data_IF_788051412696
#
_entry.id   IF_788051412696
#
_cell.length_a   1.000
_cell.length_b   1.000
_cell.length_c   1.000
_cell.angle_alpha   90.00
_cell.angle_beta   90.00
_cell.angle_gamma   90.00
#
_symmetry.space_group_name_H-M   'P 1'
#
loop_
_entity.id
_entity.type
_entity.pdbx_description
1 polymer ?
#
# COMPACT_ATOMS: atom_id res chain seq x y z
N UNK A 1 15.98 -12.73 2.46
CA UNK A 1 14.58 -12.33 2.92
C UNK A 1 13.46 -12.11 1.55
N UNK A 2 12.94 -12.60 2.36
CA UNK A 2 11.36 -12.58 0.65
C UNK A 2 11.34 -11.34 0.39
N UNK A 3 11.21 -10.29 -0.17
CA UNK A 3 10.87 -9.06 -0.59
C UNK A 3 9.11 -9.00 -0.69
N UNK A 4 8.48 -8.29 0.52
CA UNK A 4 7.03 -8.28 0.67
C UNK A 4 6.81 -7.23 -0.65
N UNK A 5 5.64 -7.00 -0.66
CA UNK A 5 5.00 -6.24 -2.04
C UNK A 5 3.76 -5.16 -0.91
N UNK A 6 3.57 -4.18 -0.68
CA UNK A 6 1.40 -3.85 -0.18
C UNK A 6 0.80 -3.96 -1.21
N UNK A 7 0.03 -4.06 -0.77
CA UNK A 7 -0.95 -3.77 -2.40
C UNK A 7 -2.31 -3.13 -1.30
N UNK A 8 -2.61 -1.84 -2.22
CA UNK A 8 -3.80 -0.93 -1.68
C UNK A 8 -5.04 -1.07 -2.61
N UNK A 9 -5.72 -0.77 -2.17
CA UNK A 9 -7.00 -0.76 -3.00
C UNK A 9 -8.12 -0.18 -2.09
N UNK A 10 -9.31 0.62 -2.94
CA UNK A 10 -10.36 1.11 -2.29
C UNK A 10 -11.52 0.29 -2.72
N UNK A 11 -12.37 -0.53 -1.56
CA UNK A 11 -13.56 -1.10 -1.14
C UNK A 11 -14.51 0.08 -1.17
N UNK A 12 -15.55 -0.65 -2.14
CA UNK A 12 -16.65 -0.01 -1.78
C UNK A 12 -17.36 -0.27 -0.16
N UNK A 13 -17.11 -0.80 0.39
CA UNK A 13 -17.68 -1.23 1.18
C UNK A 13 -16.95 -1.22 2.66
N UNK A 14 -15.52 -1.38 2.32
CA UNK A 14 -14.85 -1.11 3.87
C UNK A 14 -13.72 -0.01 3.49
N UNK A 15 -13.84 0.86 2.93
CA UNK A 15 -12.70 1.78 2.27
C UNK A 15 -11.50 1.22 2.24
N UNK A 16 -10.39 2.01 2.66
CA UNK A 16 -8.71 1.46 1.88
C UNK A 16 -8.43 0.20 2.39
N UNK A 17 -8.11 -0.62 1.73
CA UNK A 17 -7.74 -1.84 2.71
C UNK A 17 -6.50 -2.16 1.59
N UNK A 18 -5.76 -2.99 2.90
CA UNK A 18 -4.23 -3.21 2.74
C UNK A 18 -3.62 -4.36 3.40
N UNK A 19 -2.74 -5.14 2.34
CA UNK A 19 -1.97 -6.36 3.10
C UNK A 19 -1.06 -6.90 1.94
N UNK A 20 -0.01 -7.47 2.46
CA UNK A 20 1.44 -7.89 2.10
C UNK A 20 1.21 -9.23 1.12
N UNK A 21 2.33 -8.95 0.35
CA UNK A 21 1.99 -9.97 -0.71
C UNK A 21 3.64 -10.20 -1.50
N UNK A 22 3.55 -11.83 -2.51
CA UNK A 22 4.99 -11.90 -2.65
C UNK A 22 5.24 -11.24 -4.25
N UNK A 23 6.41 -10.75 -4.73
CA UNK A 23 6.66 -10.30 -5.85
C UNK A 23 5.94 -10.85 -7.03
N UNK A 24 5.88 -12.40 -7.01
CA UNK A 24 4.77 -13.32 -7.74
C UNK A 24 3.64 -12.60 -8.17
N UNK A 25 3.25 -13.08 -6.81
CA UNK A 25 2.09 -12.34 -6.89
C UNK A 25 1.22 -11.04 -7.14
N UNK A 26 2.06 -10.19 -6.52
CA UNK A 26 2.32 -8.83 -6.99
C UNK A 26 1.94 -8.19 -8.70
N UNK A 27 2.68 -9.25 -9.36
CA UNK A 27 3.01 -8.91 -10.98
C UNK A 27 1.58 -9.56 -11.80
N UNK A 28 0.88 -11.00 -11.13
CA UNK A 28 0.08 -11.58 -11.12
C UNK A 28 -1.36 -10.56 -10.80
N UNK A 29 -1.50 -9.78 -10.20
CA UNK A 29 -2.72 -8.31 -9.88
C UNK A 29 -2.43 -7.78 -10.60
N UNK A 30 -1.36 -6.99 -11.31
CA UNK A 30 -1.38 -6.29 -12.21
C UNK A 30 -1.25 -6.47 -13.75
N UNK A 31 -1.19 -7.96 -13.62
CA UNK A 31 -1.48 -8.93 -15.67
C UNK A 31 -3.39 -8.76 -15.36
N UNK A 32 -3.50 -9.23 -14.66
CA UNK A 32 -5.70 -9.27 -14.20
C UNK A 32 -6.32 -7.96 -13.83
N UNK A 33 -5.69 -7.34 -13.61
CA UNK A 33 -5.83 -5.99 -13.21
C UNK A 33 -6.61 -5.08 -14.31
N UNK A 34 -6.57 -4.92 -15.40
CA UNK A 34 -7.17 -4.87 -16.65
C UNK A 34 -8.42 -5.13 -16.70
N UNK A 35 -9.56 -5.27 -15.58
CA UNK A 35 -10.30 -6.10 -15.80
C UNK A 35 -11.63 -5.14 -14.86
N UNK A 36 -11.46 -4.66 -13.52
CA UNK A 36 -12.36 -4.34 -12.71
C UNK A 36 -12.04 -3.47 -11.50
N UNK A 37 -10.69 -3.87 -11.10
CA UNK A 37 -10.29 -3.10 -9.96
C UNK A 37 -9.44 -2.23 -9.85
N UNK A 38 -9.10 -1.13 -9.31
CA UNK A 38 -7.33 -0.45 -8.87
C UNK A 38 -6.96 -0.96 -7.62
N UNK A 39 -5.65 -1.50 -7.97
CA UNK A 39 -5.27 -1.70 -6.81
C UNK A 39 -3.28 -1.08 -7.43
N UNK A 40 -2.71 -0.19 -6.03
CA UNK A 40 -1.89 -0.06 -6.05
C UNK A 40 -0.69 -0.75 -5.40
N UNK A 41 0.18 -1.00 -5.84
CA UNK A 41 1.15 -1.86 -5.64
C UNK A 41 2.48 -1.27 -5.25
N UNK A 42 3.00 -1.31 -4.07
CA UNK A 42 4.21 -1.03 -3.64
C UNK A 42 5.38 -2.00 -2.87
N UNK A 43 6.26 -1.74 -3.87
CA UNK A 43 7.98 -2.79 -3.13
C UNK A 43 8.23 -2.01 -1.89
N UNK A 44 7.97 -2.59 -0.97
CA UNK A 44 8.78 -1.98 0.40
C UNK A 44 8.57 -3.17 1.53
N UNK A 45 9.27 -3.10 2.50
CA UNK A 45 9.67 -4.03 3.52
C UNK A 45 8.93 -3.23 4.84
N UNK A 46 7.47 -3.21 4.92
CA UNK A 46 7.13 -2.39 5.81
C UNK A 46 8.11 -2.85 7.11
N UNK A 47 8.28 -3.62 7.54
CA UNK A 47 9.31 -4.54 8.59
C UNK A 47 10.33 -3.77 9.23
N UNK A 48 10.74 -2.92 8.04
CA UNK A 48 11.89 -2.30 8.01
C UNK A 48 11.95 -1.12 8.14
N UNK A 49 10.80 -0.66 8.11
CA UNK A 49 10.58 0.81 8.10
C UNK A 49 10.18 1.19 9.64
N UNK A 50 11.40 2.41 9.99
CA UNK A 50 11.17 3.41 11.36
C UNK A 50 10.74 4.68 10.93
N UNK A 51 9.30 5.01 11.39
CA UNK A 51 8.16 3.96 11.90
C UNK A 51 7.89 2.94 11.51
N UNK A 52 7.10 1.60 11.94
CA UNK A 52 6.46 1.01 10.97
C UNK A 52 5.05 1.24 10.10
N UNK A 53 5.19 2.33 9.53
CA UNK A 53 4.32 3.01 9.22
C UNK A 53 4.91 3.32 7.29
N UNK A 54 3.88 3.43 6.73
CA UNK A 54 3.83 3.92 5.61
C UNK A 54 2.93 4.90 5.32
N UNK A 55 3.76 6.37 4.79
CA UNK A 55 2.55 7.67 4.45
C UNK A 55 2.86 7.61 3.30
N UNK A 56 1.32 7.42 2.71
CA UNK A 56 1.12 7.52 1.38
C UNK A 56 0.48 9.61 0.78
N UNK A 57 0.87 10.18 -0.55
CA UNK A 57 0.15 11.37 -0.53
C UNK A 57 -1.29 10.68 -1.19
N UNK A 58 -2.53 11.41 -0.78
CA UNK A 58 -3.93 11.78 -1.52
C UNK A 58 -4.13 12.97 -2.09
N UNK A 59 -5.07 12.50 -3.36
CA UNK A 59 -5.20 11.83 -4.00
C UNK A 59 -4.57 10.49 -4.85
N UNK A 60 -4.50 8.95 -4.45
CA UNK A 60 -3.53 8.13 -4.47
C UNK A 60 -2.89 7.99 -6.64
N UNK A 61 -4.10 7.86 -7.16
CA UNK A 61 -3.82 8.31 -8.90
C UNK A 61 -3.23 9.34 -9.39
N UNK A 62 -2.88 10.74 -8.88
CA UNK A 62 -2.02 11.70 -9.05
C UNK A 62 -0.47 11.64 -8.80
N UNK A 63 -0.67 10.84 -7.63
CA UNK A 63 1.26 10.44 -7.17
C UNK A 63 1.80 9.20 -7.38
N UNK A 64 0.56 7.99 -7.72
CA UNK A 64 1.08 6.56 -7.92
C UNK A 64 0.82 5.85 -9.08
N UNK A 65 1.48 5.17 -10.09
CA UNK A 65 0.77 4.62 -11.10
C UNK A 65 0.47 3.21 -10.55
N UNK A 66 -1.17 3.20 -10.77
CA UNK A 66 -2.00 1.28 -10.60
C UNK A 66 -1.52 0.66 -11.74
N UNK A 67 -0.70 0.56 -12.60
CA UNK A 67 -0.31 -0.38 -13.70
C UNK A 67 0.90 -1.13 -13.30
N UNK A 68 2.06 -0.17 -12.61
CA UNK A 68 3.00 -0.78 -11.88
C UNK A 68 3.80 -1.01 -10.85
N UNK A 69 4.47 -1.61 -10.32
CA UNK A 69 4.63 -1.79 -8.85
C UNK A 69 5.63 -0.24 -8.25
N UNK A 70 5.39 0.62 -7.53
CA UNK A 70 5.89 1.43 -6.93
C UNK A 70 6.69 1.24 -6.21
N UNK A 71 7.89 2.01 -6.23
CA UNK A 71 9.07 1.84 -5.47
C UNK A 71 8.49 2.95 -3.99
N UNK A 72 8.40 2.44 -2.89
CA UNK A 72 8.10 3.36 -1.80
C UNK A 72 9.49 4.16 -1.54
N UNK A 73 9.39 5.38 -1.46
CA UNK A 73 9.97 6.26 -0.62
C UNK A 73 9.20 7.30 0.51
N UNK A 74 9.86 7.54 1.64
CA UNK A 74 9.27 8.37 2.59
C UNK A 74 9.63 9.60 2.05
N UNK A 75 8.44 10.45 1.68
CA UNK A 75 8.12 12.17 1.05
C UNK A 75 7.94 12.97 1.97
N UNK A 76 8.61 14.15 1.85
CA UNK A 76 8.39 15.58 2.83
C UNK A 76 6.72 15.63 2.78
N UNK A 77 5.42 15.54 3.47
CA UNK A 77 4.26 16.17 3.35
C UNK A 77 4.07 17.63 4.37
N UNK A 78 3.37 18.31 3.59
CA UNK A 78 3.20 19.63 4.35
C UNK A 78 1.61 19.66 4.87
N UNK A 79 1.69 19.99 5.83
CA UNK A 79 0.01 20.30 6.70
C UNK A 79 -0.77 20.71 6.50
N UNK A 80 -0.99 20.42 5.22
CA UNK A 80 -2.62 21.03 4.15
C UNK A 80 -2.42 19.66 3.01
N UNK A 81 -1.07 18.54 3.28
CA UNK A 81 -1.39 17.44 2.34
C UNK A 81 -2.07 16.41 3.26
N UNK A 82 -2.85 16.15 2.36
CA UNK A 82 -3.60 14.56 2.54
C UNK A 82 -3.31 13.27 2.31
N UNK A 83 -3.38 12.61 3.22
CA UNK A 83 -2.30 11.10 3.33
C UNK A 83 -2.80 10.23 3.99
N UNK A 84 -2.95 8.99 3.42
CA UNK A 84 -3.05 7.74 3.69
C UNK A 84 -1.84 6.98 4.72
N UNK A 85 -2.32 6.45 5.75
CA UNK A 85 -1.40 6.13 6.45
C UNK A 85 -1.49 4.18 6.37
N UNK A 86 -0.56 3.69 6.22
CA UNK A 86 -0.34 2.26 6.93
C UNK A 86 0.29 1.81 7.51
N UNK A 87 -0.12 1.92 8.83
CA UNK A 87 0.24 1.01 9.70
C UNK A 87 0.35 -0.67 10.01
N UNK A 88 1.83 -0.83 10.82
CA UNK A 88 1.68 -2.38 10.91
C UNK A 88 1.72 -3.01 12.37
N UNK A 89 0.39 -4.03 12.19
CA UNK A 89 0.61 -4.32 14.08
C UNK A 89 0.60 -6.21 13.61
N UNK A 90 1.38 -6.15 14.47
CA UNK A 90 1.62 -7.95 14.90
C UNK A 90 0.83 -7.92 15.50
N UNK A 91 -0.51 -8.87 14.91
CA UNK A 91 -0.90 -10.21 15.70
C UNK A 91 -0.93 -11.52 15.77
N UNK A 92 -0.62 -12.01 16.99
CA UNK A 92 -0.11 -13.69 17.18
C UNK A 92 -0.46 -14.47 15.97
N UNK A 93 -2.00 -14.41 14.88
CA UNK A 93 -2.50 -14.97 14.29
C UNK A 93 -1.93 -14.61 13.05
N UNK A 94 -1.55 -13.15 12.59
CA UNK A 94 -1.24 -12.93 11.26
C UNK A 94 -1.30 -11.25 10.69
N UNK A 95 -0.65 -10.91 9.85
CA UNK A 95 -0.15 -9.64 9.80
C UNK A 95 -1.74 -8.70 9.20
N UNK A 96 -2.12 -7.95 9.76
CA UNK A 96 -3.24 -6.75 9.65
C UNK A 96 -2.71 -5.44 9.86
N UNK A 97 -3.23 -4.92 8.42
CA UNK A 97 -2.77 -3.39 8.06
C UNK A 97 -4.00 -2.39 8.58
N UNK A 98 -3.58 -1.51 9.25
CA UNK A 98 -4.55 -0.45 9.89
C UNK A 98 -4.72 0.59 8.52
N UNK A 99 -5.16 1.50 8.32
CA UNK A 99 -5.36 2.09 6.81
C UNK A 99 -6.44 3.38 7.76
N UNK A 100 -5.60 4.72 7.96
CA UNK A 100 -6.15 5.80 7.86
C UNK A 100 -5.96 6.51 7.18
N UNK A 101 -6.84 7.70 6.83
CA UNK A 101 -7.08 8.63 6.05
C UNK A 101 -7.21 9.97 6.85
N UNK A 102 -5.99 10.94 6.10
CA UNK A 102 -6.59 12.09 7.00
C UNK A 102 -6.38 13.49 6.18
#
# INVERSE_FOLDING_TARGET
>A
MLKKHIVLFESKHYGWIAYSTTGSDAKRILSVNNKYDIFYIFDCDIEKQYPYTMKLKSPLNNNYDCKKINKYKEENFEEKDKYITISYETVDEGICFDVKHF
#
